data_IF_588498560769
#
_entry.id   IF_588498560769
#
_cell.length_a   1.000
_cell.length_b   1.000
_cell.length_c   1.000
_cell.angle_alpha   90.00
_cell.angle_beta   90.00
_cell.angle_gamma   90.00
#
_symmetry.space_group_name_H-M   'P 1'
#
loop_
_entity.id
_entity.type
_entity.pdbx_description
1 polymer ?
#
# COMPACT_ATOMS: atom_id res chain seq x y z
N UNK A 1 -2.11 -14.23 -12.26
CA UNK A 1 -0.56 -13.91 -11.65
C UNK A 1 0.74 -15.23 -12.05
N UNK A 2 -0.19 -16.24 -11.31
CA UNK A 2 0.61 -17.39 -11.37
C UNK A 2 0.52 -18.24 -12.96
N UNK A 3 -0.94 -18.25 -13.58
CA UNK A 3 -0.93 -18.72 -15.34
C UNK A 3 -0.20 -17.65 -15.97
N UNK A 4 0.18 -16.44 -15.85
CA UNK A 4 1.04 -15.54 -16.74
C UNK A 4 2.36 -15.67 -16.07
N UNK A 5 2.58 -16.07 -14.63
CA UNK A 5 4.55 -16.21 -14.57
C UNK A 5 4.63 -17.21 -15.46
N UNK A 6 3.51 -18.71 -15.54
CA UNK A 6 3.56 -19.72 -16.22
C UNK A 6 3.77 -19.63 -17.53
N UNK A 7 3.24 -18.75 -18.40
CA UNK A 7 2.84 -18.64 -19.55
C UNK A 7 3.99 -18.19 -20.14
N UNK A 8 4.43 -16.95 -19.39
CA UNK A 8 5.80 -15.96 -19.63
C UNK A 8 6.91 -16.60 -19.60
N UNK A 9 7.45 -17.63 -18.81
CA UNK A 9 8.37 -18.70 -18.81
C UNK A 9 8.16 -19.55 -20.25
N UNK A 10 6.98 -20.12 -20.07
CA UNK A 10 6.89 -21.26 -21.30
C UNK A 10 7.16 -20.17 -22.45
N UNK A 11 7.00 -18.97 -23.03
CA UNK A 11 7.38 -18.13 -24.34
C UNK A 11 8.92 -17.87 -23.97
N UNK A 12 9.31 -17.67 -22.43
CA UNK A 12 11.16 -17.62 -22.39
C UNK A 12 11.81 -19.21 -23.20
N UNK A 13 11.11 -20.23 -22.51
CA UNK A 13 11.94 -21.81 -22.79
C UNK A 13 11.59 -22.32 -24.04
N UNK A 14 10.07 -22.11 -24.61
CA UNK A 14 10.10 -22.38 -26.23
C UNK A 14 9.73 -21.50 -26.92
N UNK A 15 9.43 -20.34 -26.92
CA UNK A 15 9.45 -19.75 -27.78
C UNK A 15 8.10 -19.29 -28.52
N UNK A 16 7.23 -20.06 -27.90
CA UNK A 16 5.89 -19.47 -28.50
C UNK A 16 5.55 -18.09 -28.57
N UNK A 17 4.84 -17.65 -29.64
CA UNK A 17 4.66 -16.14 -29.54
C UNK A 17 4.75 -15.58 -31.25
N UNK A 18 4.10 -15.18 -31.94
CA UNK A 18 4.50 -14.61 -32.89
C UNK A 18 4.79 -13.36 -32.79
N UNK A 19 6.24 -13.19 -33.01
CA UNK A 19 6.77 -12.20 -33.83
C UNK A 19 8.29 -11.30 -32.71
N UNK A 20 8.23 -12.24 -32.05
CA UNK A 20 9.59 -11.77 -30.93
C UNK A 20 10.89 -12.52 -31.31
N UNK A 21 11.61 -11.89 -32.43
CA UNK A 21 12.83 -12.34 -32.52
C UNK A 21 14.14 -12.27 -31.44
N UNK A 22 13.58 -11.71 -29.91
CA UNK A 22 14.60 -11.21 -29.34
C UNK A 22 13.81 -11.62 -27.61
N UNK A 23 12.98 -12.74 -27.59
CA UNK A 23 12.72 -12.90 -26.39
C UNK A 23 13.41 -13.87 -25.78
N UNK A 24 13.86 -13.59 -24.48
CA UNK A 24 15.13 -13.75 -23.76
C UNK A 24 15.24 -12.63 -22.40
N UNK A 25 16.61 -13.60 -21.59
CA UNK A 25 16.92 -12.60 -20.22
C UNK A 25 18.02 -11.53 -21.08
N UNK A 26 18.07 -11.90 -22.17
CA UNK A 26 19.01 -10.68 -22.85
C UNK A 26 18.12 -9.23 -23.36
N UNK A 27 16.96 -9.04 -22.98
CA UNK A 27 16.17 -8.03 -23.17
C UNK A 27 16.42 -7.43 -21.72
N UNK A 28 16.71 -8.07 -20.43
CA UNK A 28 17.03 -7.38 -19.40
C UNK A 28 18.45 -6.40 -19.37
N UNK A 29 19.24 -6.36 -20.54
CA UNK A 29 20.58 -5.67 -20.64
C UNK A 29 20.48 -5.10 -22.00
N UNK A 30 20.15 -5.56 -23.06
CA UNK A 30 20.16 -5.62 -24.55
C UNK A 30 19.68 -3.55 -24.60
N UNK A 31 18.70 -2.87 -23.99
CA UNK A 31 18.35 -1.49 -24.30
C UNK A 31 18.66 -0.41 -23.19
N UNK A 32 20.25 -0.01 -23.74
CA UNK A 32 20.78 0.64 -22.75
C UNK A 32 21.13 -0.05 -21.34
N UNK A 33 21.26 -1.01 -21.14
CA UNK A 33 21.86 -1.66 -19.91
C UNK A 33 20.15 -2.08 -19.21
N UNK A 34 21.21 -2.37 -17.86
CA UNK A 34 20.05 -3.05 -17.25
C UNK A 34 19.41 -2.15 -15.98
N UNK A 35 20.23 -0.59 -15.96
CA UNK A 35 20.17 0.38 -15.62
C UNK A 35 19.82 1.77 -16.34
N UNK A 36 18.82 1.71 -17.64
CA UNK A 36 18.89 2.13 -18.56
C UNK A 36 19.23 3.95 -18.22
N UNK A 37 18.43 4.60 -17.30
CA UNK A 37 17.90 5.35 -16.37
C UNK A 37 19.35 5.91 -15.20
N UNK A 38 20.26 4.79 -14.60
CA UNK A 38 21.06 5.23 -14.18
C UNK A 38 20.72 5.13 -12.47
N UNK A 39 21.56 5.44 -11.67
CA UNK A 39 21.09 5.44 -10.55
C UNK A 39 19.97 6.24 -9.84
N UNK A 40 19.59 7.43 -10.94
CA UNK A 40 18.90 8.26 -10.81
C UNK A 40 17.15 7.83 -10.90
N UNK A 41 17.01 7.04 -12.15
CA UNK A 41 16.60 6.54 -12.44
C UNK A 41 15.59 5.66 -11.39
N UNK A 42 16.56 4.53 -10.65
CA UNK A 42 16.47 3.73 -9.51
C UNK A 42 15.41 4.37 -8.72
N UNK A 43 16.12 5.75 -8.08
CA UNK A 43 15.76 6.23 -7.02
C UNK A 43 13.97 6.87 -7.43
N UNK A 44 14.16 7.42 -9.01
CA UNK A 44 12.77 7.82 -9.08
C UNK A 44 11.80 6.51 -8.94
N UNK A 45 11.75 5.55 -9.51
CA UNK A 45 11.26 4.49 -9.24
C UNK A 45 10.74 4.00 -7.55
N UNK A 46 11.36 4.13 -6.68
CA UNK A 46 10.59 4.44 -5.28
C UNK A 46 9.54 4.54 -4.87
N UNK A 47 9.48 6.22 -5.59
CA UNK A 47 7.53 6.56 -5.94
C UNK A 47 6.62 5.21 -6.32
N UNK A 48 6.53 4.84 -7.38
CA UNK A 48 5.63 3.94 -7.61
C UNK A 48 6.05 2.36 -7.26
N UNK A 49 6.96 2.11 -6.61
CA UNK A 49 7.33 1.18 -5.88
C UNK A 49 7.02 1.10 -4.61
N UNK A 50 6.85 2.07 -4.05
CA UNK A 50 6.28 1.99 -2.41
C UNK A 50 4.48 1.96 -2.54
N UNK A 51 3.98 2.50 -3.53
CA UNK A 51 2.72 2.57 -4.16
C UNK A 51 2.17 1.05 -4.02
N UNK A 52 3.11 0.13 -4.97
CA UNK A 52 2.34 -1.14 -5.04
C UNK A 52 2.46 -1.90 -3.76
N UNK A 53 3.57 -1.75 -2.65
CA UNK A 53 3.62 -2.12 -1.46
C UNK A 53 2.22 -1.66 -0.28
N UNK A 54 1.37 -0.76 -0.86
CA UNK A 54 0.61 -0.42 0.40
C UNK A 54 -0.56 -1.58 0.52
N UNK A 55 -1.33 -1.73 1.59
CA UNK A 55 -1.91 -2.15 1.88
C UNK A 55 -1.49 -3.38 2.75
N UNK A 56 -0.09 -3.38 2.96
CA UNK A 56 0.60 -4.88 4.28
C UNK A 56 0.18 -3.95 5.59
N UNK A 57 -0.12 -2.65 5.52
CA UNK A 57 -0.67 -2.54 6.93
C UNK A 57 -1.99 -3.18 7.25
N UNK A 58 -3.19 -3.14 6.75
CA UNK A 58 -4.33 -3.94 6.99
C UNK A 58 -4.23 -5.53 7.35
N UNK A 59 -2.93 -5.65 7.72
CA UNK A 59 -2.72 -7.25 8.45
C UNK A 59 -2.58 -6.40 10.13
N UNK A 60 -2.36 -5.39 10.43
CA UNK A 60 -2.57 -4.68 11.83
C UNK A 60 -3.67 -4.55 12.38
N UNK A 61 -4.35 -4.15 10.72
CA UNK A 61 -5.91 -3.63 11.28
C UNK A 61 -6.75 -4.39 11.73
N UNK A 62 -6.44 -6.08 11.16
CA UNK A 62 -7.36 -6.99 11.22
C UNK A 62 -7.13 -7.63 12.24
N UNK A 63 -6.05 -7.69 13.50
CA UNK A 63 -5.24 -8.07 14.13
C UNK A 63 -6.23 -8.64 14.99
N UNK A 64 -6.92 -8.07 15.63
CA UNK A 64 -8.12 -8.31 16.52
C UNK A 64 -9.47 -9.37 16.29
N UNK A 65 -9.17 -9.45 15.05
CA UNK A 65 -10.43 -10.06 14.74
C UNK A 65 -10.41 -11.87 14.32
N UNK A 66 -8.26 -11.94 14.46
CA UNK A 66 -7.87 -13.33 14.07
C UNK A 66 -7.96 -13.97 15.93
N UNK A 67 -8.66 -15.30 15.42
CA UNK A 67 -8.86 -16.26 16.17
C UNK A 67 -7.54 -16.20 17.57
N UNK A 68 -6.52 -16.44 17.09
CA UNK A 68 -5.22 -16.17 17.79
C UNK A 68 -3.92 -15.53 16.75
N UNK A 69 -4.48 -14.11 17.40
CA UNK A 69 -3.13 -13.49 17.03
C UNK A 69 -1.98 -13.28 16.93
N UNK A 70 -1.74 -14.26 18.05
CA UNK A 70 -0.07 -14.81 18.57
C UNK A 70 0.54 -15.54 17.65
N UNK A 71 -0.37 -16.40 17.14
CA UNK A 71 0.54 -17.30 16.04
C UNK A 71 -0.22 -16.97 14.47
N UNK A 72 -1.22 -16.06 14.72
CA UNK A 72 -1.89 -16.10 12.85
C UNK A 72 -0.52 -14.49 12.40
N UNK A 73 -0.78 -13.67 13.00
CA UNK A 73 0.00 -12.43 12.66
C UNK A 73 1.28 -12.75 12.45
N UNK A 74 2.45 -13.20 13.15
CA UNK A 74 4.05 -13.64 13.21
C UNK A 74 3.91 -14.43 11.59
N UNK A 75 3.19 -15.34 11.57
CA UNK A 75 2.72 -15.96 10.52
C UNK A 75 2.34 -15.49 9.34
N UNK A 76 1.61 -14.34 8.91
CA UNK A 76 1.21 -13.92 7.99
C UNK A 76 2.35 -12.68 7.51
N UNK A 77 2.81 -11.75 8.52
CA UNK A 77 4.19 -11.04 8.54
C UNK A 77 5.14 -12.04 7.62
N UNK A 78 5.55 -12.76 8.64
CA UNK A 78 6.78 -13.73 7.54
C UNK A 78 6.67 -13.90 6.59
N UNK A 79 5.60 -14.26 6.06
CA UNK A 79 5.20 -14.94 4.45
C UNK A 79 4.70 -13.89 3.79
N UNK A 80 5.02 -12.09 3.99
CA UNK A 80 5.01 -11.02 3.22
C UNK A 80 6.10 -11.24 1.90
N UNK A 81 7.43 -10.71 2.43
CA UNK A 81 8.51 -11.29 1.53
C UNK A 81 8.34 -12.24 0.94
N UNK A 82 7.96 -13.41 0.89
CA UNK A 82 7.83 -14.48 -0.10
C UNK A 82 7.02 -14.21 -1.34
N UNK A 83 6.12 -13.37 -0.59
CA UNK A 83 4.52 -13.32 -1.49
C UNK A 83 5.46 -11.88 -2.75
N UNK A 84 5.96 -11.30 -2.23
CA UNK A 84 6.47 -9.78 -2.86
C UNK A 84 7.43 -10.61 -4.22
N UNK A 85 8.41 -11.77 -3.05
CA UNK A 85 9.60 -12.23 -4.23
C UNK A 85 8.86 -12.62 -5.41
N UNK A 86 7.87 -13.49 -5.20
CA UNK A 86 7.19 -14.59 -6.11
C UNK A 86 6.29 -13.58 -6.88
N UNK A 87 5.18 -12.29 -6.68
CA UNK A 87 4.27 -11.77 -7.49
C UNK A 87 4.72 -10.51 -8.01
N UNK A 88 5.61 -10.26 -7.12
CA UNK A 88 6.10 -8.96 -7.97
C UNK A 88 7.27 -8.93 -8.58
N UNK A 89 8.51 -9.49 -7.71
CA UNK A 89 9.81 -9.69 -8.50
C UNK A 89 10.42 -11.04 -9.67
N UNK A 90 9.43 -11.46 -9.51
CA UNK A 90 9.73 -12.41 -10.62
C UNK A 90 8.45 -12.30 -11.83
N UNK A 91 7.25 -11.90 -11.63
CA UNK A 91 6.14 -11.41 -12.67
C UNK A 91 7.51 -9.99 -13.37
N UNK A 92 7.80 -9.23 -12.97
CA UNK A 92 8.66 -7.88 -13.37
C UNK A 92 9.98 -8.61 -14.20
N UNK A 93 10.38 -9.52 -13.66
CA UNK A 93 11.83 -10.24 -14.69
C UNK A 93 11.18 -11.00 -15.65
N UNK A 94 9.91 -11.76 -15.66
CA UNK A 94 9.22 -12.69 -16.89
C UNK A 94 8.93 -11.16 -17.54
N UNK A 95 8.06 -10.11 -17.58
CA UNK A 95 7.52 -9.00 -18.13
C UNK A 95 9.02 -8.68 -19.24
N UNK A 96 9.65 -8.39 -17.88
CA UNK A 96 11.34 -7.45 -18.82
C UNK A 96 11.57 -8.78 -19.62
N UNK A 97 11.75 -9.65 -19.28
CA UNK A 97 12.34 -10.74 -20.43
C UNK A 97 11.74 -11.14 -21.82
N UNK A 98 10.32 -10.60 -21.68
CA UNK A 98 9.90 -10.80 -22.86
C UNK A 98 9.47 -9.87 -23.80
N UNK A 99 9.54 -8.38 -22.92
CA UNK A 99 9.53 -7.41 -23.82
C UNK A 99 10.42 -6.49 -23.54
N UNK A 100 11.03 -5.76 -24.30
CA UNK A 100 11.60 -4.52 -23.74
C UNK A 100 11.09 -3.42 -23.21
N UNK A 101 11.81 -3.06 -22.05
CA UNK A 101 11.01 -2.16 -20.89
C UNK A 101 10.78 -0.38 -21.72
N UNK A 102 10.82 -0.02 -22.66
CA UNK A 102 10.43 1.08 -23.18
C UNK A 102 9.39 0.32 -24.21
N UNK A 103 8.93 -0.50 -24.51
CA UNK A 103 7.46 -0.88 -25.04
C UNK A 103 6.30 -1.04 -23.72
N UNK A 104 6.74 -1.78 -22.60
CA UNK A 104 5.82 -2.17 -21.70
C UNK A 104 4.92 -0.91 -21.54
N UNK A 105 3.30 -1.20 -21.48
CA UNK A 105 2.34 -0.21 -20.74
C UNK A 105 2.21 0.66 -22.29
N UNK A 106 2.69 0.57 -23.61
CA UNK A 106 2.12 1.73 -24.03
C UNK A 106 0.77 1.02 -24.88
N UNK A 107 0.49 0.10 -25.50
CA UNK A 107 -1.12 -0.14 -26.08
C UNK A 107 -1.76 -0.95 -24.70
N UNK A 108 -1.64 -0.63 -23.80
CA UNK A 108 -2.83 -1.25 -22.86
C UNK A 108 -2.07 -1.70 -21.18
N UNK A 109 -2.52 -2.87 -20.83
CA UNK A 109 -1.94 -3.82 -19.45
C UNK A 109 -1.39 -5.38 -20.09
N UNK A 110 0.04 -4.78 -19.82
CA UNK A 110 1.57 -6.21 -20.19
C UNK A 110 0.57 -7.25 -19.75
N UNK A 111 -0.05 -7.39 -18.69
CA UNK A 111 -0.74 -8.53 -18.98
C UNK A 111 -1.32 -9.56 -20.41
N UNK A 112 -2.68 -8.46 -20.39
CA UNK A 112 -2.90 -8.59 -21.77
C UNK A 112 -2.21 -8.84 -22.94
N UNK A 113 -1.11 -7.92 -23.03
CA UNK A 113 -0.43 -8.10 -24.21
C UNK A 113 0.70 -9.47 -24.20
N UNK A 114 0.77 -10.27 -23.36
CA UNK A 114 1.03 -11.66 -22.95
C UNK A 114 0.21 -12.49 -23.96
N UNK A 115 -0.69 -12.59 -23.44
CA UNK A 115 -1.95 -13.43 -23.67
C UNK A 115 -2.30 -13.02 -25.38
N UNK A 116 -1.95 -11.74 -25.73
CA UNK A 116 -2.63 -11.35 -26.82
C UNK A 116 -1.78 -12.27 -27.80
N UNK A 117 -0.20 -11.69 -27.22
CA UNK A 117 0.90 -12.06 -27.81
C UNK A 117 0.85 -13.98 -28.55
N UNK A 118 0.42 -14.59 -27.54
CA UNK A 118 0.15 -16.05 -27.35
C UNK A 118 -0.97 -16.60 -28.79
N UNK A 119 -1.68 -15.64 -29.25
CA UNK A 119 -2.94 -15.78 -30.43
C UNK A 119 -4.40 -16.02 -29.35
N UNK A 120 -4.36 -15.69 -28.21
CA UNK A 120 -5.59 -16.44 -27.20
C UNK A 120 -6.36 -15.32 -27.26
N UNK A 121 -6.88 -14.64 -28.39
CA UNK A 121 -7.55 -13.08 -27.98
C UNK A 121 -8.72 -13.39 -26.82
N UNK A 122 -9.46 -14.29 -26.79
CA UNK A 122 -10.18 -14.54 -25.59
C UNK A 122 -9.47 -14.44 -24.15
N UNK A 123 -7.98 -14.51 -24.21
CA UNK A 123 -7.62 -14.21 -23.30
C UNK A 123 -7.58 -13.12 -22.53
N UNK A 124 -7.89 -11.81 -23.22
CA UNK A 124 -7.52 -10.37 -23.13
C UNK A 124 -8.67 -10.01 -22.35
N UNK A 125 -9.92 -10.66 -23.05
CA UNK A 125 -11.38 -10.46 -22.44
C UNK A 125 -11.75 -11.10 -20.98
N UNK A 126 -11.23 -12.40 -20.24
CA UNK A 126 -10.86 -12.84 -19.20
C UNK A 126 -9.85 -12.24 -18.23
N UNK A 127 -8.69 -11.77 -18.86
CA UNK A 127 -7.84 -10.78 -18.23
C UNK A 127 -8.47 -9.53 -17.74
N UNK A 128 -9.33 -9.11 -18.54
CA UNK A 128 -9.72 -7.60 -18.14
C UNK A 128 -10.48 -7.51 -16.89
N UNK A 129 -11.72 -8.75 -16.90
CA UNK A 129 -12.50 -9.40 -16.07
C UNK A 129 -11.85 -9.39 -15.11
N UNK A 130 -10.64 -10.45 -14.59
CA UNK A 130 -9.86 -10.52 -13.72
C UNK A 130 -8.97 -9.37 -13.12
N UNK A 131 -9.10 -8.05 -13.90
CA UNK A 131 -8.21 -6.90 -13.06
C UNK A 131 -9.03 -6.25 -12.47
N UNK A 132 -10.87 -5.84 -13.22
CA UNK A 132 -11.50 -5.39 -12.89
C UNK A 132 -12.18 -6.31 -11.31
N UNK A 133 -12.03 -7.61 -11.54
CA UNK A 133 -12.82 -8.46 -9.72
C UNK A 133 -11.36 -7.60 -8.96
N UNK A 134 -10.34 -8.02 -9.34
CA UNK A 134 -9.09 -7.89 -7.98
C UNK A 134 -9.44 -6.42 -7.85
N UNK A 135 -9.41 -5.10 -8.72
CA UNK A 135 -9.51 -4.11 -8.70
C UNK A 135 -11.16 -3.47 -7.42
N UNK A 136 -12.14 -4.45 -7.57
CA UNK A 136 -13.28 -4.21 -6.92
C UNK A 136 -12.78 -4.73 -5.11
N UNK A 137 -12.05 -6.00 -5.26
CA UNK A 137 -11.55 -6.72 -4.18
C UNK A 137 -10.91 -5.79 -3.58
N UNK A 138 -9.93 -4.87 -3.99
CA UNK A 138 -8.58 -3.83 -3.79
C UNK A 138 -9.52 -2.79 -2.83
N UNK A 139 -10.72 -1.92 -3.48
CA UNK A 139 -11.47 -1.07 -3.12
C UNK A 139 -12.52 -1.47 -1.77
N UNK A 140 -13.02 -2.89 -1.97
CA UNK A 140 -13.36 -3.13 -0.81
C UNK A 140 -12.60 -3.49 0.86
N UNK A 141 -11.36 -4.27 0.28
CA UNK A 141 -10.53 -4.23 1.50
C UNK A 141 -10.03 -2.86 2.03
N UNK A 142 -10.04 -1.67 1.50
CA UNK A 142 -9.81 -0.48 1.86
C UNK A 142 -10.91 0.33 2.17
N UNK A 143 -12.19 0.08 1.97
CA UNK A 143 -13.29 0.68 2.45
C UNK A 143 -13.66 -0.10 3.88
N UNK A 144 -13.30 -1.78 3.49
CA UNK A 144 -13.26 -2.38 5.25
C UNK A 144 -12.44 -1.89 6.29
N UNK A 145 -10.92 -1.52 5.66
CA UNK A 145 -9.88 -1.41 6.58
C UNK A 145 -10.20 0.30 7.15
N UNK A 146 -10.66 1.00 6.29
CA UNK A 146 -10.96 2.71 6.77
C UNK A 146 -11.92 2.35 7.50
N UNK A 147 -13.26 1.96 7.42
CA UNK A 147 -14.20 1.97 8.24
C UNK A 147 -14.26 1.57 9.66
N UNK A 148 -13.22 0.22 9.92
CA UNK A 148 -12.93 0.38 11.18
C UNK A 148 -12.07 1.07 11.84
N UNK A 149 -11.30 1.46 11.12
CA UNK A 149 -10.10 2.72 11.75
C UNK A 149 -11.52 3.69 12.18
N UNK A 150 -11.81 4.66 11.06
CA UNK A 150 -13.02 5.77 11.40
C UNK A 150 -13.52 5.39 12.41
N UNK A 151 -14.45 4.60 13.22
CA UNK A 151 -15.09 4.00 13.45
C UNK A 151 -14.16 3.70 15.62
N UNK A 152 -13.38 3.10 15.15
CA UNK A 152 -12.68 3.33 16.71
C UNK A 152 -11.75 4.55 16.44
N UNK A 153 -11.64 5.05 15.68
CA UNK A 153 -11.37 6.78 16.11
C UNK A 153 -12.62 7.83 16.66
N UNK A 154 -13.65 7.41 16.30
CA UNK A 154 -14.95 8.27 16.73
C UNK A 154 -15.64 7.13 18.20
N UNK A 155 -14.92 6.30 18.66
CA UNK A 155 -15.33 5.41 20.01
C UNK A 155 -14.21 6.49 20.37
N UNK A 156 -13.18 6.51 20.79
CA UNK A 156 -12.36 7.29 21.38
C UNK A 156 -12.17 9.10 21.43
N UNK A 157 -13.53 9.48 20.31
CA UNK A 157 -13.66 10.70 20.56
C UNK A 157 -12.55 11.35 19.60
N UNK A 158 -11.78 10.92 18.86
CA UNK A 158 -10.71 11.33 17.71
C UNK A 158 -11.32 11.43 16.59
N UNK A 159 -13.21 11.11 16.26
CA UNK A 159 -13.21 11.61 14.97
C UNK A 159 -14.88 12.05 15.40
N UNK A 160 -15.18 12.76 14.52
CA UNK A 160 -17.08 12.66 14.55
C UNK A 160 -17.60 11.89 15.03
N UNK A 161 -18.65 12.20 15.58
CA UNK A 161 -19.16 10.94 16.27
C UNK A 161 -20.51 10.16 15.42
N UNK A 162 -20.55 11.08 14.03
CA UNK A 162 -21.15 10.39 13.27
C UNK A 162 -20.46 9.11 12.48
N UNK A 163 -19.26 9.03 12.55
CA UNK A 163 -18.85 7.69 11.96
C UNK A 163 -18.69 6.75 13.25
N UNK A 164 -19.55 6.81 14.41
CA UNK A 164 -19.54 5.46 15.24
C UNK A 164 -21.14 4.72 14.97
N UNK A 165 -21.63 5.31 14.30
CA UNK A 165 -23.05 5.10 13.66
C UNK A 165 -23.09 3.97 12.81
N UNK A 166 -23.81 2.82 13.31
CA UNK A 166 -22.99 1.54 12.55
C UNK A 166 -24.96 1.03 11.89
N UNK A 167 -25.09 0.12 10.71
CA UNK A 167 -26.24 -0.11 10.34
C UNK A 167 -26.84 -1.33 11.35
N UNK A 168 -28.03 -1.94 10.86
CA UNK A 168 -28.61 -3.05 11.94
C UNK A 168 -27.43 -4.24 11.95
N UNK A 169 -26.62 -4.15 10.22
CA UNK A 169 -25.59 -5.38 10.60
C UNK A 169 -24.10 -5.23 10.83
N UNK A 170 -23.85 -4.24 11.58
CA UNK A 170 -23.13 -3.74 12.24
C UNK A 170 -21.77 -2.94 11.59
N UNK A 171 -22.18 -1.70 10.18
CA UNK A 171 -21.77 -1.51 8.79
C UNK A 171 -21.29 -0.04 9.33
N UNK A 172 -20.47 0.61 9.27
CA UNK A 172 -20.22 1.92 9.48
C UNK A 172 -20.30 2.38 8.44
N UNK A 173 -21.52 3.25 8.38
CA UNK A 173 -22.76 3.83 6.70
C UNK A 173 -21.51 4.91 6.25
N UNK A 174 -21.49 5.44 7.16
CA UNK A 174 -20.96 6.86 7.42
C UNK A 174 -19.49 6.79 6.42
N UNK A 175 -18.66 6.02 6.61
CA UNK A 175 -17.65 5.71 6.46
C UNK A 175 -17.80 5.40 5.10
N UNK A 176 -18.50 4.42 4.53
CA UNK A 176 -19.06 3.92 3.09
C UNK A 176 -19.57 5.54 2.26
N UNK A 177 -20.08 5.96 2.93
CA UNK A 177 -20.49 7.39 2.09
C UNK A 177 -19.32 8.23 1.82
N UNK A 178 -18.65 8.50 2.94
CA UNK A 178 -17.34 9.24 2.16
C UNK A 178 -16.08 8.74 1.48
N UNK A 179 -16.17 7.12 1.51
CA UNK A 179 -15.52 6.51 1.17
C UNK A 179 -16.01 6.57 -0.93
N UNK A 180 -17.33 6.21 -0.85
CA UNK A 180 -18.15 6.47 -2.15
C UNK A 180 -18.10 7.80 -3.06
N UNK A 181 -17.91 9.04 -2.34
CA UNK A 181 -18.15 10.01 -2.74
C UNK A 181 -16.19 10.15 -2.93
N UNK A 182 -15.36 9.67 -2.29
CA UNK A 182 -13.93 9.93 -2.84
C UNK A 182 -13.80 9.40 -3.96
N UNK A 183 -14.24 8.20 -3.77
CA UNK A 183 -14.04 7.44 -5.14
C UNK A 183 -15.08 7.95 -6.78
N UNK A 184 -15.97 8.51 -6.56
CA UNK A 184 -16.79 9.34 -7.37
C UNK A 184 -15.78 10.53 -7.89
N UNK A 185 -15.36 11.21 -6.79
CA UNK A 185 -13.96 13.09 -7.28
C UNK A 185 -12.95 11.77 -7.97
N UNK A 186 -12.21 10.36 -7.67
CA UNK A 186 -11.87 9.93 -8.69
C UNK A 186 -12.02 10.19 -9.90
N UNK A 187 -13.54 9.05 -10.26
CA UNK A 187 -13.61 8.97 -11.31
C UNK A 187 -14.17 10.19 -12.24
N UNK A 188 -14.88 11.08 -11.66
CA UNK A 188 -14.80 12.54 -12.55
C UNK A 188 -13.45 13.57 -12.58
N UNK A 189 -12.25 13.09 -11.81
CA UNK A 189 -10.98 13.71 -11.99
C UNK A 189 -10.35 13.11 -13.58
N UNK A 190 -10.19 11.31 -13.33
CA UNK A 190 -10.38 10.82 -14.49
C UNK A 190 -10.91 11.36 -15.85
N UNK A 191 -12.24 11.98 -15.81
CA UNK A 191 -12.61 12.00 -16.63
C UNK A 191 -12.30 13.52 -17.27
N UNK A 192 -12.00 14.45 -16.33
CA UNK A 192 -11.30 15.86 -16.98
C UNK A 192 -9.91 15.83 -16.77
N UNK A 193 -9.08 14.96 -16.57
CA UNK A 193 -7.83 14.87 -16.54
C UNK A 193 -7.21 13.91 -16.99
N UNK A 194 -7.48 12.88 -18.34
CA UNK A 194 -7.16 11.62 -18.29
C UNK A 194 -5.80 11.30 -18.35
N UNK A 195 -4.83 12.09 -18.99
CA UNK A 195 -3.33 11.62 -19.52
C UNK A 195 -2.99 11.43 -17.92
N UNK A 196 -2.85 12.04 -17.06
CA UNK A 196 -1.61 11.83 -16.15
C UNK A 196 -2.66 11.73 -14.38
N UNK A 197 -3.61 11.45 -14.65
CA UNK A 197 -4.32 11.38 -13.36
C UNK A 197 -4.06 10.29 -12.94
N UNK A 198 -3.85 9.02 -13.15
CA UNK A 198 -3.32 7.61 -12.70
C UNK A 198 -1.90 8.51 -11.38
N UNK A 199 -1.25 8.63 -12.43
CA UNK A 199 0.09 9.04 -11.77
C UNK A 199 0.36 9.89 -10.82
N UNK A 200 -0.52 11.09 -10.94
CA UNK A 200 -1.35 11.86 -9.65
C UNK A 200 -1.74 11.31 -8.30
N UNK A 201 -2.49 10.60 -8.74
CA UNK A 201 -3.15 9.94 -7.87
C UNK A 201 -2.73 8.75 -6.69
N UNK A 202 -1.46 7.96 -7.67
CA UNK A 202 -0.68 7.10 -7.03
C UNK A 202 0.43 7.92 -6.61
N UNK A 203 0.81 9.24 -6.50
CA UNK A 203 1.91 9.30 -6.08
C UNK A 203 1.13 9.62 -4.70
N UNK A 204 -0.15 10.48 -5.20
CA UNK A 204 -0.78 11.48 -3.34
C UNK A 204 -1.18 9.83 -2.28
N UNK A 205 -1.44 8.98 -2.96
CA UNK A 205 -1.82 7.29 -2.46
C UNK A 205 -0.16 7.45 -1.07
N UNK A 206 0.91 7.19 -2.30
CA UNK A 206 2.14 6.72 -1.99
C UNK A 206 2.84 7.92 -0.66
N UNK A 207 2.39 8.95 -1.12
CA UNK A 207 2.54 9.96 0.45
C UNK A 207 1.84 9.15 1.40
N UNK A 208 0.80 9.32 1.51
CA UNK A 208 -0.42 9.33 2.26
C UNK A 208 0.27 7.48 3.28
N UNK A 209 0.48 6.23 2.47
CA UNK A 209 0.99 5.24 2.68
C UNK A 209 2.12 5.69 3.52
N UNK A 210 3.26 6.22 3.31
CA UNK A 210 4.80 6.08 3.27
C UNK A 210 4.08 7.26 5.00
N UNK A 211 4.03 8.16 4.76
CA UNK A 211 3.47 9.31 6.05
C UNK A 211 2.87 8.46 7.46
N UNK A 212 2.28 7.06 6.77
CA UNK A 212 0.78 6.15 8.00
C UNK A 212 1.92 5.36 8.16
N UNK A 213 2.88 4.45 7.36
CA UNK A 213 4.30 3.94 7.84
C UNK A 213 5.09 4.49 8.75
N UNK A 214 5.41 5.45 8.50
CA UNK A 214 6.23 6.35 9.60
C UNK A 214 5.84 6.56 10.48
N UNK A 215 4.45 6.78 10.50
CA UNK A 215 4.13 7.08 11.72
C UNK A 215 3.83 5.73 12.89
N UNK A 216 3.68 5.22 12.22
CA UNK A 216 3.43 3.53 13.01
C UNK A 216 4.68 3.18 13.73
N UNK A 217 5.42 3.40 12.65
CA UNK A 217 7.17 3.01 13.19
C UNK A 217 7.73 4.34 14.21
N UNK A 218 7.43 5.61 14.46
CA UNK A 218 7.80 6.32 15.61
C UNK A 218 6.76 5.48 16.43
N UNK A 219 5.38 5.73 16.61
CA UNK A 219 4.71 4.74 17.41
C UNK A 219 5.31 3.92 18.17
N UNK A 220 5.75 2.61 17.23
CA UNK A 220 6.08 1.73 17.71
C UNK A 220 7.32 1.71 18.60
N UNK A 221 8.65 2.69 18.21
CA UNK A 221 9.47 3.25 19.20
C UNK A 221 9.30 4.05 20.18
N UNK A 222 8.29 5.06 20.20
CA UNK A 222 7.51 5.15 21.37
C UNK A 222 7.27 4.95 22.45
N UNK A 223 6.61 3.18 22.24
CA UNK A 223 6.02 2.39 22.63
C UNK A 223 7.20 1.51 23.27
N UNK A 224 7.74 0.91 22.59
CA UNK A 224 8.64 0.32 22.86
C UNK A 224 9.70 0.81 23.83
N UNK A 225 9.96 2.21 23.82
CA UNK A 225 11.30 3.17 24.81
C UNK A 225 10.47 3.19 26.09
N UNK A 226 9.03 3.21 26.42
CA UNK A 226 8.11 3.55 27.49
C UNK A 226 8.07 2.16 28.21
N UNK A 227 8.14 0.85 27.71
CA UNK A 227 8.43 -0.79 28.08
C UNK A 227 9.63 -1.10 29.42
N UNK A 228 9.19 -1.84 30.21
CA UNK A 228 10.30 -2.16 31.01
C UNK A 228 10.76 -3.59 30.77
N UNK A 229 11.83 -3.83 30.93
CA UNK A 229 13.02 -4.99 30.56
C UNK A 229 11.77 -6.34 30.67
N UNK A 230 11.04 -5.88 31.54
CA UNK A 230 10.08 -7.75 31.69
C UNK A 230 8.82 -7.44 30.68
N UNK A 231 8.42 -6.44 30.62
CA UNK A 231 7.44 -6.12 29.68
C UNK A 231 7.98 -6.47 28.40
N UNK A 232 9.16 -6.19 27.65
CA UNK A 232 10.08 -6.53 26.94
C UNK A 232 10.18 -7.93 26.48
N UNK A 233 10.52 -8.73 27.40
CA UNK A 233 11.22 -9.61 27.34
C UNK A 233 9.62 -10.85 27.28
N UNK A 234 8.45 -10.43 27.48
CA UNK A 234 7.39 -10.96 27.22
C UNK A 234 6.82 -10.95 26.29
N UNK A 235 7.19 -10.41 24.90
CA UNK A 235 6.56 -9.59 23.95
C UNK A 235 6.65 -11.30 22.62
N UNK A 236 5.49 -11.21 22.23
CA UNK A 236 5.52 -12.71 21.50
C UNK A 236 6.54 -12.40 20.14
N UNK A 237 6.18 -10.90 19.53
CA UNK A 237 6.83 -10.98 18.24
C UNK A 237 7.94 -9.68 18.35
N UNK A 238 9.00 -10.09 18.93
CA UNK A 238 9.55 -8.73 18.98
C UNK A 238 10.61 -8.33 17.76
N UNK A 239 10.88 -6.85 17.55
CA UNK A 239 11.48 -6.70 16.45
C UNK A 239 13.13 -6.74 16.26
N UNK A 240 13.62 -7.64 15.59
CA UNK A 240 14.83 -8.23 15.45
C UNK A 240 15.64 -6.54 15.13
N UNK A 241 16.79 -6.93 15.48
CA UNK A 241 17.69 -5.62 15.37
C UNK A 241 17.62 -4.48 16.05
N UNK A 242 16.52 -4.84 17.19
CA UNK A 242 15.84 -3.04 17.88
C UNK A 242 17.70 -2.43 18.82
N UNK A 243 18.18 -1.49 18.55
CA UNK A 243 17.10 -0.49 17.67
C UNK A 243 17.10 0.18 16.26
N UNK A 244 17.95 -0.28 15.98
CA UNK A 244 18.92 -0.17 14.22
C UNK A 244 18.03 -0.61 13.32
N UNK A 245 16.96 -1.53 13.36
CA UNK A 245 15.75 -1.64 12.00
C UNK A 245 15.07 -0.58 12.11
N UNK A 246 14.15 -0.35 13.24
CA UNK A 246 13.36 0.58 13.37
C UNK A 246 13.69 2.44 12.66
N UNK A 247 15.19 2.12 13.06
CA UNK A 247 15.84 3.60 12.89
C UNK A 247 15.76 4.07 11.32
N UNK A 248 16.87 2.63 10.41
CA UNK A 248 17.11 2.67 9.74
C UNK A 248 15.90 2.83 8.31
N UNK A 249 14.87 2.06 9.26
CA UNK A 249 12.98 2.14 7.95
C UNK A 249 12.75 3.50 8.10
N UNK A 250 12.83 3.91 9.42
CA UNK A 250 12.49 5.55 9.83
C UNK A 250 13.23 6.12 8.49
N UNK A 251 14.19 6.55 8.65
CA UNK A 251 15.46 6.97 7.28
C UNK A 251 15.30 6.58 6.32
N UNK A 252 14.94 5.49 5.83
CA UNK A 252 14.42 4.59 4.49
C UNK A 252 12.81 5.56 4.44
N UNK A 253 11.68 6.01 5.11
CA UNK A 253 10.47 6.61 5.08
C UNK A 253 10.78 7.90 4.68
N UNK A 254 11.47 8.95 5.51
CA UNK A 254 12.30 10.04 5.23
C UNK A 254 12.83 10.22 4.29
N UNK A 255 13.26 9.54 3.67
CA UNK A 255 13.64 9.26 2.50
C UNK A 255 12.83 9.33 1.02
N UNK A 256 12.09 8.26 1.18
CA UNK A 256 10.87 8.25 0.32
C UNK A 256 10.10 9.36 -0.23
N UNK A 257 9.86 9.86 1.30
CA UNK A 257 9.00 11.38 1.21
C UNK A 257 10.16 12.48 0.46
N UNK A 258 11.26 13.05 0.86
CA UNK A 258 12.19 13.49 0.00
C UNK A 258 12.61 13.32 -1.33
N UNK A 259 12.34 12.01 -1.95
CA UNK A 259 12.45 11.72 -3.26
C UNK A 259 10.98 12.00 -3.94
N UNK A 260 10.02 11.74 -2.96
CA UNK A 260 8.47 12.71 -3.52
C UNK A 260 8.51 14.36 -4.30
N UNK A 261 9.41 14.39 -3.66
CA UNK A 261 9.50 16.43 -3.24
C UNK A 261 10.50 16.44 -4.56
N UNK A 262 11.47 15.67 -4.38
CA UNK A 262 12.31 16.54 -5.44
C UNK A 262 12.22 15.92 -6.86
N UNK A 263 11.48 15.02 -7.51
CA UNK A 263 11.49 14.43 -8.49
C UNK A 263 9.64 15.67 -8.92
N UNK A 264 9.85 16.37 -10.37
CA UNK A 264 8.65 17.22 -10.55
C UNK A 264 7.16 16.74 -10.78
N UNK A 265 7.63 15.14 -11.25
CA UNK A 265 6.51 14.51 -11.61
C UNK A 265 5.34 14.13 -10.29
N UNK A 266 6.29 13.73 -9.13
CA UNK A 266 5.65 13.54 -7.81
C UNK A 266 5.47 14.37 -7.25
N UNK A 267 6.53 15.68 -7.26
CA UNK A 267 5.95 16.89 -6.22
C UNK A 267 4.80 17.70 -5.77
N UNK A 268 3.91 17.24 -6.76
CA UNK A 268 2.46 17.75 -6.28
C UNK A 268 1.73 16.39 -4.64
N UNK A 269 2.25 15.73 -4.98
CA UNK A 269 2.03 14.53 -3.79
C UNK A 269 2.58 15.04 -2.51
N UNK A 270 3.84 15.54 -2.50
CA UNK A 270 4.62 16.19 -1.49
C UNK A 270 3.34 17.33 -0.66
N UNK A 271 3.10 18.11 -1.80
CA UNK A 271 2.21 19.35 -0.83
C UNK A 271 1.20 19.56 -0.62
N UNK A 272 0.01 18.52 -1.59
CA UNK A 272 -0.95 17.65 -1.20
C UNK A 272 -1.30 17.19 0.15
N UNK A 273 0.24 16.30 0.28
CA UNK A 273 -0.19 15.74 1.72
C UNK A 273 0.51 16.29 2.83
N UNK A 274 1.61 16.82 2.57
CA UNK A 274 2.01 18.38 3.61
C UNK A 274 0.58 19.16 3.91
N UNK A 275 0.11 19.34 2.98
CA UNK A 275 -1.51 20.31 2.92
C UNK A 275 -2.67 19.28 3.92
N UNK A 276 -2.72 18.40 3.35
CA UNK A 276 -3.38 17.32 4.34
C UNK A 276 -2.85 17.01 5.94
N UNK A 277 -1.74 17.02 5.91
CA UNK A 277 -1.11 16.90 7.80
C UNK A 277 -1.47 17.93 8.22
N UNK A 278 -1.00 18.83 7.81
CA UNK A 278 -1.48 20.51 8.26
C UNK A 278 -2.62 20.77 8.65
N UNK A 279 -3.57 20.32 8.09
CA UNK A 279 -5.15 20.65 7.84
C UNK A 279 -5.55 19.77 8.96
N UNK A 280 -5.16 18.56 8.98
CA UNK A 280 -5.10 17.39 10.14
C UNK A 280 -5.01 17.70 11.71
N UNK A 281 -3.60 18.23 11.56
CA UNK A 281 -2.99 19.12 12.81
C UNK A 281 -3.98 20.03 13.33
N UNK A 282 -4.46 21.14 12.51
CA UNK A 282 -4.92 21.92 12.74
C UNK A 282 -6.43 21.90 13.17
N UNK A 283 -6.67 20.66 12.52
CA UNK A 283 -8.77 20.40 12.80
C UNK A 283 -8.05 19.68 14.18
N UNK A 284 -6.83 18.75 14.94
CA UNK A 284 -7.09 18.45 16.00
C UNK A 284 -6.98 19.66 17.01
N UNK A 285 -6.22 20.43 16.51
CA UNK A 285 -5.86 21.41 17.60
C UNK A 285 -7.54 22.52 18.12
N UNK A 286 -7.76 22.64 17.06
CA UNK A 286 -9.34 22.98 17.59
C UNK A 286 -10.57 21.90 17.89
N UNK A 287 -10.42 21.01 18.16
CA UNK A 287 -11.42 20.39 18.13
C UNK A 287 -11.05 19.50 19.27
N UNK A 288 -10.14 18.73 18.99
CA UNK A 288 -9.70 17.73 19.87
C UNK A 288 -9.27 18.17 21.09
N UNK A 289 -8.65 18.99 21.11
CA UNK A 289 -7.32 19.64 22.63
C UNK A 289 -8.12 20.61 23.36
N UNK A 290 -9.49 20.09 23.03
CA UNK A 290 -10.90 20.59 23.89
C UNK A 290 -11.58 19.62 24.02
N UNK A 291 -11.50 18.49 23.86
CA UNK A 291 -12.31 17.66 24.40
C UNK A 291 -11.85 16.66 25.75
N UNK A 292 -12.34 17.14 26.60
CA UNK A 292 -12.45 16.69 28.02
C UNK A 292 -11.62 15.14 27.54
N UNK A 293 -10.33 14.74 28.46
CA UNK A 293 -9.50 13.63 29.08
C UNK A 293 -10.52 12.31 29.80
N UNK A 294 -11.55 12.57 29.42
CA UNK A 294 -12.44 11.43 30.35
C UNK A 294 -12.29 10.31 29.98
N UNK A 295 -11.72 9.66 28.91
CA UNK A 295 -11.63 8.35 28.31
C UNK A 295 -10.02 7.72 29.01
N UNK A 296 -9.52 8.60 29.16
CA UNK A 296 -7.98 8.22 29.71
C UNK A 296 -8.19 8.45 31.12
N UNK A 297 -9.20 8.95 31.75
CA UNK A 297 -9.01 9.27 33.84
C UNK A 297 -9.89 7.81 33.68
N UNK A 298 -10.95 6.95 32.66
CA UNK A 298 -11.36 5.65 32.86
C UNK A 298 -10.35 4.91 32.60
N UNK A 299 -9.78 4.61 31.60
CA UNK A 299 -8.54 3.38 31.66
C UNK A 299 -8.21 3.69 32.92
N UNK A 300 -7.80 4.65 33.81
CA UNK A 300 -6.68 4.52 34.70
C UNK A 300 -7.66 4.19 35.90
N UNK A 301 -8.96 4.53 35.88
CA UNK A 301 -9.61 4.17 37.42
C UNK A 301 -10.21 2.57 36.96
N UNK A 302 -10.44 2.22 35.88
CA UNK A 302 -10.27 0.65 35.69
C UNK A 302 -9.16 -0.07 35.59
N UNK A 303 -8.16 0.47 35.79
CA UNK A 303 -6.73 -0.48 35.84
C UNK A 303 -6.48 -0.41 37.15
N UNK A 304 -7.12 0.09 38.17
CA UNK A 304 -6.68 0.62 39.93
C UNK A 304 -7.86 0.05 40.45
N UNK A 305 -9.16 -0.94 40.06
CA UNK A 305 -9.93 -1.95 40.66
C UNK A 305 -9.19 -2.91 40.59
N UNK A 306 -8.74 -3.32 42.21
CA UNK A 306 -8.64 -4.85 42.66
C UNK A 306 -9.54 -5.72 42.26
N UNK A 307 -8.46 -7.07 41.84
CA UNK A 307 -9.00 -8.37 41.08
C UNK A 307 -9.57 -9.20 42.39
#
# INVERSE_FOLDING_TARGET
>A
IIAMIAAGLGIMMFGFGAGHDSTGVSNLWAHQGFMPNGITGVIASFAVVMFAFGGIEIIGVTASEAKDPGKVLPRAINTVPIRILLFYVLTLFVLMAIYPWNSIGQNGSPFVEIFSSLGINSAANILNLVVITAAISAINSDIYGAGRMMYGLAQEGLAPKSFSRLTRNGVPYMTILVMAITLLCGVVLNYLIPKNVFLVIASIATFATVWVWLMILVSQVAMRRSMSKAQVARLAFPVPFWPLAPILTILFMAFIIAVLGYFPATRIAMYVGLAWVALMTLAWWIWLRKAPSCVIQERAKSSEMPS
#
